data_IF_413220032040
#
_entry.id   IF_413220032040
#
_cell.length_a   1.000
_cell.length_b   1.000
_cell.length_c   1.000
_cell.angle_alpha   90.00
_cell.angle_beta   90.00
_cell.angle_gamma   90.00
#
_symmetry.space_group_name_H-M   'P 1'
#
loop_
_entity.id
_entity.type
_entity.pdbx_description
1 polymer ?
#
# COMPACT_ATOMS: atom_id res chain seq x y z
N UNK A 1 -9.87 -15.63 26.22
CA UNK A 1 -8.51 -14.55 26.83
C UNK A 1 -7.75 -15.86 25.88
N UNK A 2 -7.26 -15.19 24.64
CA UNK A 2 -6.26 -15.48 23.98
C UNK A 2 -4.99 -14.51 23.70
N UNK A 3 -4.31 -14.26 24.46
CA UNK A 3 -3.17 -12.97 24.16
C UNK A 3 -2.24 -13.93 23.39
N UNK A 4 -1.68 -13.22 22.44
CA UNK A 4 -0.64 -12.60 21.68
C UNK A 4 -0.63 -12.71 20.23
N UNK A 5 -1.02 -11.72 19.59
CA UNK A 5 -0.25 -11.26 18.30
C UNK A 5 -0.96 -9.90 17.34
N UNK A 6 -0.39 -8.47 18.14
CA UNK A 6 -1.00 -7.42 17.74
C UNK A 6 0.22 -7.11 16.91
N UNK A 7 -0.16 -7.13 15.40
CA UNK A 7 -0.51 -5.61 14.75
C UNK A 7 1.22 -5.19 14.50
N UNK A 8 2.17 -5.89 14.80
CA UNK A 8 3.42 -5.16 14.00
C UNK A 8 3.62 -5.68 13.00
N UNK A 9 4.04 -4.26 11.78
CA UNK A 9 5.10 -4.06 11.20
C UNK A 9 6.38 -4.23 11.37
N UNK A 10 6.84 -5.31 11.41
CA UNK A 10 8.12 -5.39 11.72
C UNK A 10 9.25 -4.87 10.25
N UNK A 11 10.36 -4.57 10.99
CA UNK A 11 11.41 -4.84 9.51
C UNK A 11 11.23 -5.06 8.76
N UNK A 12 11.43 -6.34 8.41
CA UNK A 12 11.52 -7.70 7.90
C UNK A 12 10.55 -7.86 7.02
N UNK A 13 9.11 -7.58 7.74
CA UNK A 13 8.13 -7.73 7.24
C UNK A 13 7.48 -6.67 5.98
N UNK A 14 8.23 -5.15 6.17
CA UNK A 14 8.01 -4.05 5.62
C UNK A 14 8.92 -4.44 4.45
N UNK A 15 10.14 -5.13 4.70
CA UNK A 15 11.13 -5.20 3.41
C UNK A 15 10.74 -6.07 2.49
N UNK A 16 10.08 -7.07 2.99
CA UNK A 16 9.26 -8.52 2.32
C UNK A 16 8.17 -7.85 1.57
N UNK A 17 7.59 -6.29 1.99
CA UNK A 17 6.23 -6.50 1.41
C UNK A 17 6.59 -5.31 0.06
N UNK A 18 7.68 -4.67 0.82
CA UNK A 18 8.20 -3.61 -0.79
C UNK A 18 8.79 -4.72 -1.70
N UNK A 19 10.04 -5.45 -1.29
CA UNK A 19 10.19 -6.90 -2.14
C UNK A 19 8.79 -7.64 -3.11
N UNK A 20 7.90 -7.62 -2.15
CA UNK A 20 6.36 -8.17 -2.92
C UNK A 20 6.25 -7.22 -4.47
N UNK A 21 6.28 -6.13 -3.33
CA UNK A 21 5.64 -5.28 -5.35
C UNK A 21 6.70 -5.16 -6.11
N UNK A 22 8.09 -4.75 -5.87
CA UNK A 22 8.40 -5.25 -7.05
C UNK A 22 8.51 -6.42 -7.81
N UNK A 23 8.34 -7.73 -7.17
CA UNK A 23 8.17 -8.51 -7.57
C UNK A 23 6.71 -8.91 -8.43
N UNK A 24 5.67 -7.75 -7.94
CA UNK A 24 4.79 -7.36 -9.06
C UNK A 24 4.88 -6.48 -10.41
N UNK A 25 6.09 -5.71 -10.11
CA UNK A 25 5.89 -4.36 -11.41
C UNK A 25 6.81 -5.26 -12.32
N UNK A 26 7.82 -6.66 -12.26
CA UNK A 26 8.44 -7.46 -13.05
C UNK A 26 7.73 -7.86 -14.30
N UNK A 27 6.45 -8.35 -13.39
CA UNK A 27 5.04 -9.23 -14.08
C UNK A 27 3.90 -8.28 -15.16
N UNK A 28 4.55 -7.08 -14.72
CA UNK A 28 3.09 -6.61 -15.57
C UNK A 28 3.47 -6.65 -17.11
N UNK A 29 1.89 -6.61 -17.40
CA UNK A 29 1.50 -6.27 -18.92
C UNK A 29 1.48 -4.69 -19.08
N UNK A 30 2.47 -3.71 -19.46
CA UNK A 30 2.09 -2.52 -19.76
C UNK A 30 3.06 -2.47 -21.97
N UNK A 31 2.21 -2.89 -22.89
CA UNK A 31 2.77 -2.91 -23.93
C UNK A 31 2.80 -0.93 -24.37
N UNK A 32 1.83 -0.48 -24.11
CA UNK A 32 1.47 0.80 -24.66
C UNK A 32 1.72 1.63 -23.97
N UNK A 33 2.01 1.89 -21.80
CA UNK A 33 2.78 3.02 -21.57
C UNK A 33 4.18 2.71 -21.39
N UNK A 34 4.42 1.63 -21.28
CA UNK A 34 5.82 1.29 -21.21
C UNK A 34 6.05 1.59 -19.59
N UNK A 35 4.90 1.54 -19.06
CA UNK A 35 5.34 2.16 -17.39
C UNK A 35 4.67 1.08 -16.53
N UNK A 36 5.65 -0.13 -15.93
CA UNK A 36 5.11 -0.83 -15.32
C UNK A 36 5.13 -0.72 -14.06
N UNK A 37 3.93 -0.93 -12.78
CA UNK A 37 3.54 -0.76 -11.62
C UNK A 37 3.14 -1.89 -10.75
N UNK A 38 3.81 -1.99 -9.75
CA UNK A 38 3.82 -3.57 -8.72
C UNK A 38 3.33 -2.66 -7.33
N UNK A 39 2.36 -4.27 -7.07
CA UNK A 39 1.42 -3.82 -5.33
C UNK A 39 1.68 -5.22 -5.14
N UNK A 40 2.00 -5.01 -3.32
CA UNK A 40 2.25 -5.89 -2.63
C UNK A 40 0.90 -5.62 -1.55
N UNK A 41 0.79 -6.69 -0.88
CA UNK A 41 -0.14 -6.70 0.03
C UNK A 41 0.07 -7.56 0.93
N UNK A 42 0.48 -7.37 2.38
CA UNK A 42 0.62 -7.99 3.92
C UNK A 42 -0.49 -7.86 3.88
N UNK A 43 -1.23 -9.14 4.38
CA UNK A 43 -2.40 -10.15 4.44
C UNK A 43 -1.83 -10.32 6.56
N UNK A 44 -3.01 -10.20 6.90
CA UNK A 44 -3.17 -10.84 8.73
C UNK A 44 -2.23 -12.38 9.61
N UNK A 45 -2.39 -13.29 8.15
CA UNK A 45 -1.55 -14.37 8.40
C UNK A 45 -0.25 -14.18 8.44
N UNK A 46 0.37 -12.68 7.57
CA UNK A 46 1.98 -12.81 7.60
C UNK A 46 1.68 -12.71 5.72
N UNK A 47 1.06 -13.77 5.16
CA UNK A 47 1.23 -14.22 3.63
C UNK A 47 1.04 -12.38 2.75
N UNK A 48 1.84 -12.50 1.64
CA UNK A 48 2.12 -11.91 0.72
C UNK A 48 1.01 -12.13 -0.85
N UNK A 49 0.25 -11.51 -1.22
CA UNK A 49 -0.39 -11.23 -2.53
C UNK A 49 0.16 -9.98 -3.30
N UNK A 50 0.44 -10.62 -4.44
CA UNK A 50 1.18 -9.45 -5.50
C UNK A 50 0.06 -9.17 -6.52
N UNK A 51 0.45 -8.29 -7.09
CA UNK A 51 -0.33 -7.67 -8.44
C UNK A 51 0.51 -6.46 -9.13
N UNK A 52 0.16 -6.50 -10.58
CA UNK A 52 0.72 -5.78 -11.42
C UNK A 52 -0.09 -4.95 -12.75
N UNK A 53 0.18 -4.19 -13.28
CA UNK A 53 -0.92 -3.12 -14.17
C UNK A 53 -0.76 -4.56 -15.35
N UNK A 54 -1.69 -4.40 -15.76
CA UNK A 54 -2.19 -5.07 -17.05
C UNK A 54 -3.10 -4.45 -17.97
N UNK A 55 -2.38 -3.83 -18.78
CA UNK A 55 -3.09 -2.98 -19.99
C UNK A 55 -3.66 -3.51 -21.36
N UNK A 56 -4.43 -3.20 -21.67
CA UNK A 56 -5.68 -3.45 -22.72
C UNK A 56 -5.52 -2.19 -23.95
N UNK A 57 -5.45 -2.74 -25.27
CA UNK A 57 -5.52 -1.77 -26.50
C UNK A 57 -6.97 -0.43 -25.91
N UNK A 58 -8.00 -1.28 -25.32
CA UNK A 58 -9.17 -0.40 -25.11
C UNK A 58 -8.88 -0.37 -23.51
N UNK A 59 -7.95 1.26 -23.67
CA UNK A 59 -7.20 1.77 -22.37
C UNK A 59 -8.51 1.33 -20.94
N UNK A 60 -9.93 1.89 -21.09
CA UNK A 60 -10.55 1.90 -19.93
C UNK A 60 -10.97 0.54 -19.34
N UNK A 61 -10.37 -1.15 -20.46
CA UNK A 61 -10.53 -1.79 -19.82
C UNK A 61 -9.02 -2.33 -19.02
N UNK A 62 -7.68 -1.60 -19.04
CA UNK A 62 -7.03 -1.71 -18.19
C UNK A 62 -7.40 -1.72 -16.14
N UNK A 63 -6.54 -2.40 -15.86
CA UNK A 63 -6.23 -2.07 -14.52
C UNK A 63 -4.88 -2.30 -13.70
N UNK A 64 -4.89 -1.64 -12.59
CA UNK A 64 -3.90 -0.91 -11.95
C UNK A 64 -3.14 -2.29 -10.96
N UNK A 65 -2.15 -2.23 -10.73
CA UNK A 65 -1.36 -3.20 -9.62
C UNK A 65 -2.19 -3.50 -8.69
N UNK A 66 -2.84 -2.39 -8.03
CA UNK A 66 -3.38 -2.57 -6.14
C UNK A 66 -4.90 -3.03 -6.52
N UNK A 67 -5.44 -2.53 -7.71
CA UNK A 67 -6.57 -3.63 -8.04
C UNK A 67 -6.43 -4.72 -8.08
N UNK A 68 -5.25 -5.24 -8.59
CA UNK A 68 -4.69 -6.92 -9.33
C UNK A 68 -4.75 -7.57 -8.37
N UNK A 69 -3.81 -6.75 -7.52
CA UNK A 69 -3.31 -7.36 -6.09
C UNK A 69 -5.15 -7.83 -5.33
N UNK A 70 -5.57 -6.34 -5.12
CA UNK A 70 -7.21 -6.42 -4.07
C UNK A 70 -7.93 -7.70 -4.54
N UNK A 71 -8.02 -7.47 -6.03
CA UNK A 71 -9.42 -8.10 -6.47
C UNK A 71 -8.83 -9.75 -6.18
N UNK A 72 -7.66 -10.27 -6.60
CA UNK A 72 -7.34 -11.74 -6.31
C UNK A 72 -7.24 -11.63 -4.70
N UNK A 73 -6.54 -11.16 -3.57
CA UNK A 73 -6.85 -11.35 -2.26
C UNK A 73 -8.25 -11.42 -1.67
N UNK A 74 -9.37 -10.83 -2.47
CA UNK A 74 -10.70 -10.65 -2.13
C UNK A 74 -11.43 -11.91 -2.65
N UNK A 75 -11.15 -12.09 -4.01
CA UNK A 75 -11.69 -13.37 -4.64
C UNK A 75 -10.75 -15.06 -4.14
N UNK A 76 -9.58 -14.99 -3.38
CA UNK A 76 -9.83 -16.71 -2.43
C UNK A 76 -9.69 -16.03 -1.08
N UNK A 77 -10.94 -15.14 -1.02
CA UNK A 77 -11.75 -15.15 0.55
C UNK A 77 -10.59 -14.19 1.53
N UNK A 78 -9.97 -13.52 1.40
CA UNK A 78 -8.86 -12.86 2.56
C UNK A 78 -9.57 -11.73 2.64
N UNK A 79 -10.13 -11.03 3.86
CA UNK A 79 -10.45 -9.72 3.50
C UNK A 79 -9.48 -8.99 4.51
N UNK A 80 -8.57 -9.29 5.56
CA UNK A 80 -7.70 -8.79 6.34
C UNK A 80 -6.06 -8.47 5.86
N UNK A 81 -6.27 -7.39 5.44
CA UNK A 81 -5.23 -6.46 4.79
C UNK A 81 -4.60 -5.83 5.84
N UNK A 82 -3.30 -5.75 6.23
CA UNK A 82 -2.32 -5.00 7.34
C UNK A 82 -1.68 -3.93 6.48
N UNK A 83 -1.47 -4.15 5.21
CA UNK A 83 -0.41 -2.85 4.71
C UNK A 83 -0.48 -3.16 2.94
N UNK A 84 -0.30 -1.93 1.99
CA UNK A 84 0.04 -2.30 0.87
C UNK A 84 0.54 -1.25 0.26
N UNK A 85 1.75 -2.08 -0.50
CA UNK A 85 3.01 -0.77 -1.01
C UNK A 85 2.83 -1.34 -2.57
N UNK A 86 3.23 0.01 -3.31
CA UNK A 86 2.89 0.36 -4.76
C UNK A 86 4.48 0.95 -5.09
N UNK A 87 5.46 0.16 -6.39
CA UNK A 87 6.17 0.42 -6.94
C UNK A 87 6.10 1.03 -8.31
N UNK A 88 7.10 1.26 -9.09
CA UNK A 88 6.74 1.49 -10.43
C UNK A 88 8.76 1.45 -10.55
N UNK A 89 8.88 1.64 -12.00
CA UNK A 89 10.29 1.89 -12.63
C UNK A 89 10.75 3.38 -12.18
N UNK A 90 9.99 4.81 -11.38
CA UNK A 90 10.36 5.32 -11.41
C UNK A 90 11.25 5.57 -10.58
N UNK A 91 12.36 6.27 -10.60
CA UNK A 91 13.36 6.20 -9.22
C UNK A 91 13.38 7.37 -8.28
N UNK A 92 12.74 8.51 -8.86
CA UNK A 92 11.85 9.64 -7.43
C UNK A 92 11.18 10.13 -8.54
N UNK A 93 10.17 11.44 -7.97
CA UNK A 93 9.54 11.15 -6.80
C UNK A 93 9.02 9.24 -6.87
N UNK A 94 8.31 8.90 -5.43
CA UNK A 94 7.53 7.90 -5.57
C UNK A 94 6.60 7.81 -5.74
N UNK A 95 6.03 6.65 -7.02
CA UNK A 95 4.60 6.17 -7.45
C UNK A 95 3.44 6.45 -6.41
N UNK A 96 2.32 7.33 -7.16
CA UNK A 96 1.43 7.51 -5.52
C UNK A 96 -0.15 6.65 -6.70
N UNK A 97 -0.46 5.91 -5.50
CA UNK A 97 -1.92 4.90 -6.06
C UNK A 97 -2.91 6.04 -6.60
N UNK A 98 -3.79 5.75 -7.78
CA UNK A 98 -4.63 6.77 -8.56
C UNK A 98 -5.70 6.90 -7.73
N UNK A 99 -6.37 7.83 -7.97
CA UNK A 99 -7.96 7.64 -7.28
C UNK A 99 -8.99 6.92 -7.64
N UNK A 100 -8.73 5.80 -8.38
CA UNK A 100 -9.58 4.83 -8.54
C UNK A 100 -9.51 3.73 -7.52
N UNK A 101 -8.27 3.13 -7.80
CA UNK A 101 -7.35 2.64 -6.60
C UNK A 101 -7.84 2.82 -5.38
N UNK A 102 -7.35 4.12 -4.84
CA UNK A 102 -8.04 4.68 -3.40
C UNK A 102 -8.83 4.55 -3.21
N UNK A 103 -10.07 4.60 -3.85
CA UNK A 103 -11.91 4.19 -3.62
C UNK A 103 -11.76 2.86 -3.76
N UNK A 104 -11.34 2.25 -4.56
CA UNK A 104 -11.44 0.45 -4.32
C UNK A 104 -10.80 0.40 -3.29
N UNK A 105 -9.81 0.57 -2.87
CA UNK A 105 -9.15 -0.02 -1.35
C UNK A 105 -9.72 0.26 -0.34
N UNK A 106 -10.61 1.92 -0.46
CA UNK A 106 -10.98 1.88 1.08
C UNK A 106 -12.82 1.51 0.82
N UNK A 107 -13.02 0.55 0.60
CA UNK A 107 -14.22 -0.52 0.14
C UNK A 107 -14.13 -1.57 1.27
N UNK A 108 -12.88 -2.04 1.26
CA UNK A 108 -12.03 -2.69 1.59
C UNK A 108 -11.28 -3.14 2.90
N UNK A 109 -10.60 -2.18 2.78
CA UNK A 109 -9.84 -1.64 4.02
C UNK A 109 -9.89 -0.82 5.29
N UNK A 110 -9.48 -0.22 6.38
CA UNK A 110 -9.26 0.70 7.58
C UNK A 110 -8.46 1.61 6.92
N UNK A 111 -9.46 3.03 7.24
CA UNK A 111 -9.12 4.10 7.00
C UNK A 111 -7.49 4.30 7.38
N UNK A 112 -7.31 3.88 8.53
CA UNK A 112 -5.48 3.49 9.11
C UNK A 112 -4.60 2.84 8.24
N UNK A 113 -5.53 2.11 6.80
CA UNK A 113 -4.37 1.63 6.70
C UNK A 113 -2.98 1.75 5.73
N UNK A 114 -1.83 2.01 5.99
CA UNK A 114 -0.30 2.36 5.21
C UNK A 114 -0.54 1.37 4.20
N UNK A 115 -0.18 2.75 3.54
CA UNK A 115 0.25 2.62 1.66
C UNK A 115 1.49 3.03 1.51
N UNK A 116 2.66 1.97 1.48
CA UNK A 116 3.80 2.69 1.07
C UNK A 116 3.91 2.90 -0.41
N UNK A 117 4.12 3.62 -0.91
CA UNK A 117 4.72 4.27 -1.92
C UNK A 117 6.26 4.06 -2.18
N UNK A 118 7.17 3.35 -3.11
CA UNK A 118 8.21 3.16 -3.08
C UNK A 118 8.87 3.42 -4.28
N UNK A 119 9.73 4.25 -4.16
CA UNK A 119 10.93 4.51 -5.35
C UNK A 119 11.78 3.10 -6.23
N UNK A 120 12.06 3.44 -7.06
CA UNK A 120 12.69 2.05 -8.13
C UNK A 120 14.08 2.12 -7.21
N UNK A 121 14.53 3.39 -6.75
CA UNK A 121 15.96 3.64 -6.49
C UNK A 121 15.71 2.78 -4.64
N UNK A 122 14.68 2.53 -4.11
CA UNK A 122 15.11 1.68 -2.87
C UNK A 122 15.94 0.18 -3.00
N UNK A 123 17.03 0.09 -2.33
CA UNK A 123 18.16 -0.82 -2.16
C UNK A 123 17.37 -2.26 -1.99
N UNK A 124 17.47 -3.39 -2.78
CA UNK A 124 16.66 -4.52 -3.05
C UNK A 124 18.07 -5.87 -2.85
N UNK A 125 18.05 -5.59 -1.64
CA UNK A 125 19.01 -6.50 -1.13
C UNK A 125 18.25 -7.77 -0.57
N UNK A 126 18.49 -8.98 -0.95
CA UNK A 126 17.89 -10.04 -0.01
C UNK A 126 18.33 -10.15 0.83
N UNK A 127 19.86 -9.63 1.27
CA UNK A 127 20.46 -10.41 2.20
C UNK A 127 20.46 -9.08 3.41
N UNK A 128 19.57 -8.28 3.50
CA UNK A 128 19.79 -6.69 5.26
C UNK A 128 18.62 -5.82 4.34
N UNK A 129 17.85 -5.60 5.75
CA UNK A 129 16.71 -4.86 5.94
C UNK A 129 17.32 -3.43 5.90
N UNK A 130 17.44 -2.27 5.08
CA UNK A 130 17.86 -1.20 4.59
C UNK A 130 17.69 -0.89 6.44
N UNK A 131 18.77 0.25 6.93
CA UNK A 131 18.18 0.43 8.64
C UNK A 131 17.71 1.64 8.67
N UNK A 132 17.00 2.67 7.81
CA UNK A 132 15.56 3.07 7.45
C UNK A 132 14.57 2.81 8.02
N UNK A 133 14.26 1.31 7.58
CA UNK A 133 13.15 0.39 7.25
C UNK A 133 12.69 0.50 8.69
N UNK A 134 14.00 0.13 9.59
CA UNK A 134 13.38 -0.13 11.51
C UNK A 134 12.59 0.92 11.58
N UNK A 135 12.83 2.46 11.19
CA UNK A 135 12.74 3.49 11.94
C UNK A 135 11.19 3.73 11.29
N UNK A 136 10.87 3.09 9.84
CA UNK A 136 9.95 3.14 9.21
C UNK A 136 8.86 2.71 10.29
N UNK A 137 9.20 1.50 10.90
CA UNK A 137 8.02 0.62 11.14
C UNK A 137 7.66 1.06 12.91
N UNK A 138 8.65 1.69 13.19
CA UNK A 138 8.09 2.30 14.47
C UNK A 138 7.66 3.15 14.42
N UNK A 139 7.42 3.99 13.42
CA UNK A 139 7.11 5.57 12.98
C UNK A 139 5.39 5.35 12.50
N UNK A 140 4.73 4.19 11.83
CA UNK A 140 3.90 3.80 11.35
C UNK A 140 2.97 3.50 12.67
N UNK A 141 4.08 2.05 13.16
CA UNK A 141 3.33 1.81 14.97
C UNK A 141 2.69 3.11 15.66
N UNK A 142 3.74 4.17 15.56
CA UNK A 142 3.31 5.15 16.86
C UNK A 142 2.18 5.68 16.28
N UNK A 143 1.89 6.06 15.11
CA UNK A 143 1.28 7.14 14.32
C UNK A 143 -0.26 6.68 14.55
N UNK A 144 -0.36 5.06 13.99
CA UNK A 144 -1.23 4.47 14.16
C UNK A 144 -1.97 4.20 15.42
N UNK A 145 -0.89 3.71 16.59
CA UNK A 145 -1.76 3.96 17.43
C UNK A 145 -2.38 5.16 18.29
N UNK A 146 -1.67 6.62 17.93
CA UNK A 146 -2.06 8.06 18.47
C UNK A 146 -3.47 8.38 17.60
N UNK A 147 -3.91 7.75 16.38
CA UNK A 147 -4.84 7.89 16.01
C UNK A 147 -4.73 9.05 14.75
N UNK A 148 -3.01 10.04 14.40
CA UNK A 148 -2.55 10.97 13.82
C UNK A 148 -2.24 10.05 12.17
N UNK A 149 -2.99 11.26 11.09
CA UNK A 149 -2.29 10.45 9.87
C UNK A 149 -0.83 9.93 9.69
N UNK A 150 -0.62 9.34 8.68
CA UNK A 150 1.15 8.82 8.29
C UNK A 150 1.81 9.99 7.68
N UNK A 151 1.08 11.56 7.51
CA UNK A 151 1.66 12.55 6.86
C UNK A 151 2.55 12.56 5.51
N UNK A 152 2.68 13.33 4.77
CA UNK A 152 3.52 13.48 3.53
C UNK A 152 4.73 13.99 3.14
N UNK A 153 5.06 13.66 2.92
CA UNK A 153 6.94 14.22 2.31
C UNK A 153 6.55 15.71 2.81
N UNK A 154 7.87 15.92 3.58
CA UNK A 154 8.59 17.20 3.58
C UNK A 154 8.28 18.40 4.66
N UNK A 155 7.76 17.85 5.40
CA UNK A 155 8.02 18.89 7.16
C UNK A 155 9.16 18.10 7.68
N UNK A 156 10.74 18.70 8.37
CA UNK A 156 11.28 18.86 9.16
C UNK A 156 10.46 18.36 10.87
N UNK A 157 10.50 17.28 11.25
CA UNK A 157 9.73 17.09 12.26
C UNK A 157 11.00 17.00 13.13
N UNK A 158 11.61 17.93 14.08
CA UNK A 158 12.94 18.35 15.15
C UNK A 158 13.73 16.89 14.71
N UNK A 159 14.75 16.58 13.80
CA UNK A 159 15.78 15.96 14.17
C UNK A 159 15.55 14.16 13.42
N UNK A 160 14.52 14.21 12.22
CA UNK A 160 14.60 12.99 11.54
C UNK A 160 14.70 13.39 10.51
N UNK A 161 15.30 12.69 9.13
CA UNK A 161 15.40 12.62 7.68
C UNK A 161 14.78 11.50 7.23
N UNK A 162 14.08 11.38 6.70
CA UNK A 162 12.99 10.26 6.10
C UNK A 162 13.72 10.18 4.15
N UNK A 163 13.86 9.02 4.04
CA UNK A 163 14.31 8.37 3.36
C UNK A 163 13.60 8.88 1.85
N UNK A 164 14.20 9.60 0.54
CA UNK A 164 14.26 9.79 -0.70
C UNK A 164 13.17 8.39 -0.98
N UNK A 165 13.24 7.08 -0.84
CA UNK A 165 12.82 5.86 -1.46
C UNK A 165 11.82 5.59 -1.14
N UNK A 166 11.45 6.22 0.15
CA UNK A 166 9.91 5.29 0.83
C UNK A 166 9.03 6.62 1.12
N UNK A 167 7.98 6.92 0.78
CA UNK A 167 6.75 7.58 1.34
C UNK A 167 5.80 6.53 2.07
N UNK A 168 5.14 6.84 3.08
CA UNK A 168 4.36 6.16 3.85
C UNK A 168 3.18 7.11 3.67
N UNK A 169 2.02 7.27 3.62
CA UNK A 169 0.79 7.40 3.96
C UNK A 169 -0.86 6.81 4.27
N UNK A 170 -1.65 7.20 5.48
CA UNK A 170 -3.03 6.07 5.47
C UNK A 170 -3.44 6.57 4.15
N UNK A 171 -4.58 5.56 4.30
CA UNK A 171 -5.59 5.41 3.14
C UNK A 171 -6.29 6.48 3.56
N UNK A 172 -6.68 7.41 4.67
CA UNK A 172 -7.40 8.39 5.00
C UNK A 172 -6.67 10.25 4.05
N UNK A 173 -5.44 9.73 4.32
CA UNK A 173 -4.74 11.49 3.90
C UNK A 173 -4.64 10.92 2.62
N UNK A 174 -4.82 9.62 1.70
CA UNK A 174 -4.55 9.46 0.38
C UNK A 174 -6.33 9.85 -0.14
N UNK A 175 -7.06 10.11 0.58
CA UNK A 175 -8.41 9.77 -0.08
C UNK A 175 -8.96 10.58 1.65
N UNK A 176 -9.03 11.52 1.87
CA UNK A 176 -9.66 12.49 2.63
C UNK A 176 -11.27 12.40 2.54
N UNK A 177 -11.95 12.76 3.84
CA UNK A 177 -13.30 12.65 3.05
C UNK A 177 -14.36 11.50 2.59
N UNK A 178 -13.37 10.57 2.30
CA UNK A 178 -13.74 9.84 0.84
C UNK A 178 -15.20 9.36 1.50
N UNK A 179 -16.30 9.02 0.17
CA UNK A 179 -17.36 8.46 -0.16
C UNK A 179 -17.07 6.62 0.11
N UNK A 180 -18.12 6.48 0.86
CA UNK A 180 -18.07 4.72 1.25
C UNK A 180 -19.26 3.85 1.50
N UNK A 181 -19.36 3.37 2.27
CA UNK A 181 -20.55 2.06 2.31
C UNK A 181 -21.43 2.99 3.31
N UNK A 182 -20.90 3.90 4.11
CA UNK A 182 -21.71 4.54 5.29
C UNK A 182 -22.88 5.51 4.64
N UNK A 183 -22.41 6.28 3.57
CA UNK A 183 -22.98 7.20 2.77
C UNK A 183 -24.52 6.51 2.36
N UNK A 184 -24.52 5.13 2.00
CA UNK A 184 -25.20 4.09 1.17
C UNK A 184 -26.08 3.66 2.31
N UNK A 185 -26.08 3.44 3.55
CA UNK A 185 -26.40 2.75 4.51
C UNK A 185 -27.66 2.72 5.20
N UNK A 186 -27.71 4.69 5.18
CA UNK A 186 -28.68 5.58 5.57
C UNK A 186 -29.63 5.34 4.57
N UNK A 187 -30.65 4.40 4.62
CA UNK A 187 -31.72 3.94 3.43
C UNK A 187 -31.98 2.44 3.46
N UNK A 188 -31.84 1.65 4.58
CA UNK A 188 -32.35 0.18 4.69
C UNK A 188 -33.69 -0.23 5.44
N UNK A 189 -34.08 1.08 6.07
CA UNK A 189 -35.57 1.07 6.88
C UNK A 189 -36.61 1.42 5.53
N UNK A 190 -36.54 1.55 4.20
CA UNK A 190 -37.41 1.20 3.13
C UNK A 190 -36.95 1.01 2.15
N UNK A 191 -37.13 -1.03 1.74
CA UNK A 191 -36.96 -1.73 0.77
C UNK A 191 -38.02 -3.19 1.90
#
# INVERSE_FOLDING_TARGET
>A
MSSGSTDKLTPEALHKLIQASFKGRDRAYAPYSKFNVGAGLLLADGSMVIGCNVENAATPAGICAERTAMVKTISDGNKSVIAVAVTSHMPTPTISPCGICRQFMREFLPLSTPILMVAASYPLSDDSVPSYVADLGQHIDSRTAEGEGLGGSTKEVAGFTWSKEVTVLSLEELLPMSFGPEQLAEGTDKA
#
